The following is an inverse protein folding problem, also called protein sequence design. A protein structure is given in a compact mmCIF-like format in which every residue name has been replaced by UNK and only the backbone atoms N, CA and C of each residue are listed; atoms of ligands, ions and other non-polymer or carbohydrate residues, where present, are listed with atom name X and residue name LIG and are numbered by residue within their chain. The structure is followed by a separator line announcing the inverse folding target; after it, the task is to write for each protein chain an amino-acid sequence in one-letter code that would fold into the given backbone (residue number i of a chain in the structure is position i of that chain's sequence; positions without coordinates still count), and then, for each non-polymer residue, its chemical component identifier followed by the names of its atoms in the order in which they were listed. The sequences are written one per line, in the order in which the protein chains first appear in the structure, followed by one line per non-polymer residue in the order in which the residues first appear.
data_IF_315980133107
#
_entry.id   IF_315980133107
#
_cell.length_a   1.000
_cell.length_b   1.000
_cell.length_c   1.000
_cell.angle_alpha   90.00
_cell.angle_beta   90.00
_cell.angle_gamma   90.00
#
_symmetry.space_group_name_H-M   'P 1'
#
loop_
_entity.id
_entity.type
_entity.pdbx_description
1 polymer ?
#
# COMPACT_ATOMS: atom_id res chain seq x y z
N UNK A 1 -1.91 10.19 38.83
CA UNK A 1 -3.26 10.61 38.35
C UNK A 1 -3.66 10.48 36.64
N UNK A 2 -4.70 9.61 36.28
CA UNK A 2 -4.90 9.72 34.80
C UNK A 2 -6.27 11.07 34.69
N UNK A 3 -5.98 11.53 33.71
CA UNK A 3 -7.15 12.89 32.99
C UNK A 3 -7.69 12.33 31.75
N UNK A 4 -9.01 12.32 31.84
CA UNK A 4 -9.67 12.02 30.37
C UNK A 4 -9.86 13.16 29.06
N UNK A 5 -9.35 12.92 28.10
CA UNK A 5 -9.29 13.53 27.09
C UNK A 5 -10.24 13.67 26.17
N UNK A 6 -10.83 14.97 26.18
CA UNK A 6 -12.02 14.43 24.99
C UNK A 6 -11.45 14.18 23.59
N UNK A 7 -11.96 13.30 22.94
CA UNK A 7 -11.47 13.10 21.43
C UNK A 7 -11.56 14.48 20.16
N UNK A 8 -10.87 14.47 19.64
CA UNK A 8 -10.91 15.58 18.70
C UNK A 8 -11.98 15.41 17.21
N UNK A 9 -12.73 15.77 17.26
CA UNK A 9 -13.12 15.56 15.41
C UNK A 9 -11.93 16.06 14.76
N UNK A 10 -12.66 14.98 13.95
CA UNK A 10 -11.68 14.86 12.42
C UNK A 10 -9.76 15.05 12.25
N UNK A 11 -9.40 14.62 13.60
CA UNK A 11 -7.96 14.51 13.80
C UNK A 11 -7.63 13.19 13.35
N UNK A 12 -6.22 13.33 12.68
CA UNK A 12 -5.40 12.00 12.09
C UNK A 12 -5.56 11.05 13.29
N UNK A 13 -5.91 9.77 13.26
CA UNK A 13 -6.00 8.84 13.90
C UNK A 13 -4.52 8.40 15.12
N UNK A 14 -3.68 8.35 14.41
CA UNK A 14 -2.70 8.32 14.64
C UNK A 14 -2.27 9.76 15.82
N UNK A 15 -2.58 10.61 15.39
CA UNK A 15 -2.07 11.88 16.13
C UNK A 15 -3.21 11.83 17.86
N UNK A 16 -4.44 11.16 17.38
CA UNK A 16 -5.52 10.96 18.40
C UNK A 16 -5.09 10.00 19.86
N UNK A 17 -4.39 8.73 18.82
CA UNK A 17 -3.59 7.85 20.19
C UNK A 17 -2.49 8.51 21.04
N UNK A 18 -2.06 9.67 20.23
CA UNK A 18 -0.41 10.10 20.41
C UNK A 18 -1.03 11.31 21.90
N UNK A 19 -1.83 11.81 21.51
CA UNK A 19 -2.73 12.68 22.43
C UNK A 19 -3.39 11.95 23.71
N UNK A 20 -3.71 10.61 24.03
CA UNK A 20 -3.92 9.92 24.96
C UNK A 20 -2.63 10.02 25.94
N UNK A 21 -1.77 9.93 25.66
CA UNK A 21 -0.34 10.08 26.25
C UNK A 21 -0.60 10.96 26.99
N UNK A 22 -0.47 12.25 26.96
CA UNK A 22 -0.77 13.82 27.73
C UNK A 22 -1.40 13.51 29.02
N UNK A 23 -2.29 12.08 28.94
CA UNK A 23 -3.23 11.76 30.05
C UNK A 23 -2.29 11.68 31.18
N UNK A 24 -0.88 10.76 30.77
CA UNK A 24 0.09 10.47 31.65
C UNK A 24 1.23 11.12 31.64
N UNK A 25 1.26 12.40 31.37
CA UNK A 25 2.31 13.61 31.13
C UNK A 25 3.35 13.15 30.03
N UNK A 26 3.39 12.88 29.49
CA UNK A 26 4.01 12.41 28.38
C UNK A 26 3.70 13.61 27.78
N UNK A 27 4.29 14.39 27.21
CA UNK A 27 4.22 15.55 25.77
C UNK A 27 5.10 15.54 25.04
N UNK A 28 4.51 16.21 24.05
CA UNK A 28 5.34 16.05 22.71
C UNK A 28 4.73 16.29 21.26
N UNK A 29 5.64 15.95 19.65
CA UNK A 29 4.59 16.28 18.64
C UNK A 29 4.30 14.65 18.43
N UNK A 30 3.56 14.48 18.09
CA UNK A 30 3.54 12.76 17.39
C UNK A 30 4.41 13.15 16.36
N UNK A 31 5.43 11.79 16.75
CA UNK A 31 6.62 11.02 15.68
C UNK A 31 6.02 10.78 14.39
N UNK A 32 6.58 11.05 13.93
CA UNK A 32 6.86 10.73 11.96
C UNK A 32 6.46 9.16 12.42
N UNK A 33 5.84 8.87 11.30
CA UNK A 33 5.53 7.10 11.41
C UNK A 33 7.12 6.69 10.64
N UNK A 34 7.44 5.67 11.52
CA UNK A 34 8.86 4.81 11.30
C UNK A 34 8.50 3.43 11.40
N UNK A 35 9.15 2.51 10.78
CA UNK A 35 9.33 0.90 10.76
C UNK A 35 10.40 0.47 10.89
N UNK A 36 10.81 -0.63 11.21
CA UNK A 36 11.97 -0.97 11.43
C UNK A 36 12.12 -2.17 10.68
N UNK A 37 12.38 -2.01 9.46
CA UNK A 37 12.07 -3.69 8.70
C UNK A 37 13.58 -4.39 8.58
N UNK A 38 13.51 -6.06 9.63
CA UNK A 38 14.38 -6.88 9.29
C UNK A 38 14.71 -7.32 8.28
N UNK A 39 16.57 -7.45 8.21
CA UNK A 39 17.44 -7.85 7.25
C UNK A 39 17.00 -8.90 6.64
N UNK A 40 16.55 -9.68 6.75
CA UNK A 40 15.86 -11.38 5.98
C UNK A 40 14.24 -10.58 5.18
N UNK A 41 13.71 -9.50 6.01
CA UNK A 41 12.47 -9.27 5.02
C UNK A 41 12.83 -8.29 3.75
N UNK A 42 13.98 -7.83 4.21
CA UNK A 42 14.38 -6.68 2.53
C UNK A 42 15.26 -7.43 1.65
N UNK A 43 16.22 -8.82 2.09
CA UNK A 43 16.97 -9.47 1.40
C UNK A 43 15.84 -10.54 0.28
N UNK A 44 14.88 -10.51 1.14
CA UNK A 44 13.34 -11.53 0.44
C UNK A 44 13.01 -10.23 -0.73
N UNK A 45 12.16 -8.96 -0.59
CA UNK A 45 12.29 -8.27 -1.37
C UNK A 45 13.28 -7.70 -2.68
N UNK A 46 14.24 -7.58 -2.24
CA UNK A 46 15.32 -7.66 -3.53
C UNK A 46 15.65 -9.03 -4.24
N UNK A 47 15.45 -9.98 -3.40
CA UNK A 47 15.08 -11.50 -4.62
C UNK A 47 13.90 -11.24 -5.58
N UNK A 48 12.83 -11.20 -5.00
CA UNK A 48 11.75 -10.31 -5.79
C UNK A 48 11.45 -9.74 -6.55
N UNK A 49 12.18 -8.74 -6.61
CA UNK A 49 12.74 -7.29 -7.50
C UNK A 49 13.40 -8.15 -8.68
N UNK A 50 14.45 -8.62 -8.10
CA UNK A 50 14.98 -9.52 -9.81
C UNK A 50 14.21 -10.75 -10.16
N UNK A 51 13.60 -11.27 -8.98
CA UNK A 51 13.02 -12.39 -9.81
C UNK A 51 11.82 -11.95 -11.12
N UNK A 52 11.63 -11.34 -10.87
CA UNK A 52 10.32 -10.25 -11.65
C UNK A 52 11.06 -9.59 -12.38
N UNK A 53 12.48 -9.31 -12.12
CA UNK A 53 12.92 -8.38 -13.06
C UNK A 53 12.51 -6.82 -13.18
N UNK A 54 12.55 -6.56 -12.09
CA UNK A 54 12.38 -5.03 -11.90
C UNK A 54 13.24 -4.37 -10.65
N UNK A 55 14.75 -4.56 -10.65
CA UNK A 55 15.84 -3.81 -10.17
C UNK A 55 15.85 -2.39 -9.84
N UNK A 56 15.02 -1.92 -10.41
CA UNK A 56 15.48 -0.23 -10.40
C UNK A 56 14.30 0.81 -10.03
N UNK A 57 13.16 0.67 -11.02
CA UNK A 57 11.65 1.46 -10.14
C UNK A 57 10.69 0.82 -10.64
N UNK A 58 9.78 0.61 -9.98
CA UNK A 58 8.12 -0.04 -10.49
C UNK A 58 6.76 0.89 -9.43
N UNK A 59 5.87 0.38 -10.23
CA UNK A 59 4.76 1.06 -9.74
C UNK A 59 4.02 -0.14 -8.85
N UNK A 60 3.98 0.07 -7.58
CA UNK A 60 3.50 -0.99 -7.23
C UNK A 60 1.92 -1.18 -6.92
N UNK A 61 1.17 -1.53 -7.13
CA UNK A 61 -0.09 -1.64 -6.92
C UNK A 61 -0.70 -3.14 -5.85
N UNK A 62 -1.42 -2.74 -4.96
CA UNK A 62 -2.11 -2.98 -3.88
C UNK A 62 -3.45 -2.45 -4.17
N UNK A 63 -4.44 -3.65 -4.62
CA UNK A 63 -5.79 -3.28 -4.77
C UNK A 63 -6.63 -4.63 -4.57
N UNK A 64 -8.11 -3.89 -4.12
CA UNK A 64 -8.66 -5.17 -3.98
C UNK A 64 -10.06 -5.12 -4.63
N UNK A 65 -10.05 -6.03 -4.82
CA UNK A 65 -11.87 -6.91 -5.20
C UNK A 65 -13.26 -7.07 -4.38
N UNK A 66 -14.27 -6.32 -5.13
CA UNK A 66 -15.26 -6.24 -3.55
C UNK A 66 -15.44 -7.21 -3.05
N UNK A 67 -14.91 -8.52 -3.56
CA UNK A 67 -15.17 -9.60 -2.87
C UNK A 67 -14.28 -9.60 -1.40
N UNK A 68 -13.70 -8.42 -1.49
CA UNK A 68 -12.42 -8.52 -0.55
C UNK A 68 -12.78 -7.14 0.23
N UNK A 69 -13.49 -6.00 -0.14
CA UNK A 69 -13.76 -4.70 0.87
C UNK A 69 -15.25 -4.40 0.20
N UNK A 70 -15.56 -3.45 0.74
CA UNK A 70 -16.84 -3.12 0.84
C UNK A 70 -17.02 -1.61 -0.65
N UNK A 71 -15.89 -1.30 -0.08
CA UNK A 71 -16.24 0.33 -1.37
C UNK A 71 -14.46 0.26 -2.32
N UNK A 72 -14.04 -0.97 -2.68
CA UNK A 72 -12.90 -0.92 -3.80
C UNK A 72 -13.13 0.15 -4.87
N UNK A 73 -11.81 0.74 -4.89
CA UNK A 73 -11.76 1.53 -5.90
C UNK A 73 -12.23 1.07 -7.32
N UNK A 74 -12.69 1.03 -8.44
CA UNK A 74 -13.53 0.46 -9.24
C UNK A 74 -12.24 -0.54 -10.58
N UNK A 75 -12.95 -1.36 -10.93
CA UNK A 75 -12.10 -2.19 -11.89
C UNK A 75 -11.49 -0.93 -13.01
N UNK A 76 -12.66 -0.54 -13.65
CA UNK A 76 -12.58 0.04 -14.63
C UNK A 76 -11.99 1.50 -14.27
N UNK A 77 -11.62 2.19 -13.55
CA UNK A 77 -10.89 3.32 -13.53
C UNK A 77 -9.49 2.65 -13.15
N UNK A 78 -9.19 1.37 -12.07
CA UNK A 78 -7.46 0.96 -12.36
C UNK A 78 -7.19 0.85 -13.41
N UNK A 79 -8.00 -0.39 -14.93
CA UNK A 79 -7.80 0.01 -16.12
C UNK A 79 -7.72 1.39 -16.89
N UNK A 80 -7.93 2.09 -16.68
CA UNK A 80 -7.85 3.38 -17.43
C UNK A 80 -6.39 4.24 -16.78
N UNK A 81 -6.03 3.95 -15.57
CA UNK A 81 -5.08 5.24 -14.69
C UNK A 81 -4.30 3.73 -15.71
N UNK A 82 -4.15 2.77 -15.39
CA UNK A 82 -2.74 1.65 -15.65
C UNK A 82 -2.66 1.94 -17.39
N UNK A 83 -3.43 1.65 -18.12
CA UNK A 83 -3.78 2.70 -19.81
C UNK A 83 -2.71 3.67 -19.54
N UNK A 84 -3.30 4.49 -19.19
CA UNK A 84 -2.77 6.14 -19.52
C UNK A 84 -0.96 6.14 -18.52
N UNK A 85 -0.77 5.40 -17.62
CA UNK A 85 0.45 5.26 -17.32
C UNK A 85 1.55 4.34 -17.86
N UNK A 86 0.67 3.25 -19.00
CA UNK A 86 1.40 2.61 -19.84
C UNK A 86 1.72 3.15 -21.07
N UNK A 87 0.72 4.29 -21.24
CA UNK A 87 0.97 5.21 -22.66
C UNK A 87 1.92 6.20 -22.53
N UNK A 88 2.33 6.90 -21.06
CA UNK A 88 3.23 7.78 -20.44
C UNK A 88 4.62 7.33 -20.51
N UNK A 89 4.89 6.06 -19.96
CA UNK A 89 6.10 5.04 -19.72
C UNK A 89 5.85 4.11 -19.85
N UNK A 90 6.22 3.58 -20.98
CA UNK A 90 5.71 2.37 -22.05
C UNK A 90 7.05 1.18 -20.66
N UNK A 91 7.85 1.83 -20.51
CA UNK A 91 9.11 0.70 -20.25
C UNK A 91 8.99 0.40 -18.34
N UNK A 92 7.85 1.26 -17.77
CA UNK A 92 7.86 1.37 -16.64
C UNK A 92 7.09 0.18 -15.99
N UNK A 93 7.70 -0.63 -15.29
CA UNK A 93 7.33 -2.06 -14.57
C UNK A 93 6.07 -1.86 -13.78
N UNK A 94 4.81 -2.54 -14.18
CA UNK A 94 4.17 -2.68 -13.37
C UNK A 94 3.92 -3.78 -12.21
N UNK A 95 3.42 -3.50 -11.42
CA UNK A 95 3.81 -4.85 -10.38
C UNK A 95 2.21 -4.74 -9.35
N UNK A 96 1.73 -5.77 -9.23
CA UNK A 96 0.99 -6.10 -8.05
C UNK A 96 0.81 -7.01 -7.16
N UNK A 97 0.55 -6.31 -6.10
CA UNK A 97 0.86 -7.71 -5.09
C UNK A 97 -0.50 -7.94 -5.03
N UNK A 98 -0.51 -8.89 -3.82
CA UNK A 98 -1.82 -9.82 -3.86
C UNK A 98 -1.72 -11.23 -3.40
N UNK A 99 -2.85 -11.28 -2.11
CA UNK A 99 -2.82 -12.56 -1.90
C UNK A 99 -3.09 -14.26 -2.79
N UNK A 100 -2.74 -15.40 -2.61
CA UNK A 100 -3.07 -16.41 -3.57
C UNK A 100 -4.32 -16.61 -3.56
N UNK A 101 -5.28 -16.12 -2.96
CA UNK A 101 -6.95 -16.29 -2.83
C UNK A 101 -7.77 -15.27 -4.00
N UNK A 102 -6.52 -13.64 -4.35
CA UNK A 102 -6.97 -12.71 -4.68
C UNK A 102 -6.82 -12.77 -6.08
N UNK A 103 -8.45 -12.72 -6.69
CA UNK A 103 -8.47 -12.69 -8.50
C UNK A 103 -8.03 -11.36 -9.27
N UNK A 104 -7.28 -10.44 -8.55
CA UNK A 104 -7.91 -8.76 -8.48
C UNK A 104 -6.21 -8.61 -9.91
N UNK A 105 -4.80 -9.04 -10.00
CA UNK A 105 -4.18 -8.90 -10.96
C UNK A 105 -4.80 -9.64 -12.23
N UNK A 106 -5.95 -11.22 -12.21
CA UNK A 106 -6.54 -11.45 -13.31
C UNK A 106 -7.78 -11.03 -14.15
N UNK A 107 -8.31 -9.81 -12.81
CA UNK A 107 -9.01 -8.85 -13.38
C UNK A 107 -8.71 -7.79 -13.88
N UNK A 108 -7.90 -7.45 -13.47
CA UNK A 108 -6.80 -6.23 -14.24
C UNK A 108 -6.43 -6.25 -15.84
N UNK A 109 -6.12 -7.71 -15.78
CA UNK A 109 -5.37 -8.31 -16.97
C UNK A 109 -6.12 -7.88 -18.54
N UNK A 110 -5.54 -6.83 -19.03
CA UNK A 110 -6.12 -6.35 -20.87
C UNK A 110 -4.67 -6.64 -21.46
N UNK A 111 -5.05 -6.85 -22.97
CA UNK A 111 -3.96 -6.97 -24.51
C UNK A 111 -3.05 -5.96 -24.07
N UNK A 112 -3.38 -5.17 -23.59
CA UNK A 112 -2.10 -4.03 -23.45
C UNK A 112 -1.35 -3.40 -22.10
N UNK A 113 -1.76 -4.27 -21.15
CA UNK A 113 -1.40 -3.96 -19.83
C UNK A 113 -0.62 -5.94 -19.04
N UNK A 114 0.73 -5.62 -19.42
CA UNK A 114 1.65 -6.58 -18.99
C UNK A 114 1.80 -6.08 -17.62
N UNK A 115 1.62 -7.12 -16.22
CA UNK A 115 1.47 -7.43 -15.17
C UNK A 115 2.26 -8.13 -14.57
N UNK A 116 3.11 -7.57 -14.07
CA UNK A 116 4.19 -8.62 -13.02
C UNK A 116 3.12 -8.88 -11.59
N UNK A 117 3.23 -10.31 -11.15
CA UNK A 117 2.79 -10.50 -9.82
C UNK A 117 3.24 -10.92 -8.44
N UNK A 118 3.46 -10.28 -7.44
CA UNK A 118 3.84 -10.35 -6.45
C UNK A 118 3.11 -11.18 -5.67
N UNK A 119 3.63 -12.31 -4.74
CA UNK A 119 3.29 -13.00 -3.71
C UNK A 119 3.71 -13.02 -2.47
N UNK A 120 3.51 -11.93 -1.38
CA UNK A 120 4.35 -12.04 -0.07
C UNK A 120 4.06 -13.34 0.70
#
# INVERSE_FOLDING_TARGET
MTQVLAPKADQYQAQTYYDLLQGIDIEGTCPEVSISVPRKDINWAEAEQKRLGVPGGYLLIDGRTEAQETNPYPLSSWRLVLREIRDRQPELPLVVVQDEDSTFAASLKEDAIELKVSLP
#
